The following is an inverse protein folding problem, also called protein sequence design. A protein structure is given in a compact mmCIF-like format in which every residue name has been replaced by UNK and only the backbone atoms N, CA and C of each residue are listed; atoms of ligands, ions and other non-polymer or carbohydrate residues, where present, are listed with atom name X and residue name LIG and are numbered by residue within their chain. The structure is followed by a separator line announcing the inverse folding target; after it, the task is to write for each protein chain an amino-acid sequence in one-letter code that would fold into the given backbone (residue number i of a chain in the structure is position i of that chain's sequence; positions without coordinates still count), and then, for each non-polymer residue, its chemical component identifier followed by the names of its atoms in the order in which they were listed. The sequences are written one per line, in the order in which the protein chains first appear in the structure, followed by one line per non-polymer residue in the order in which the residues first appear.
data_IF_208571690592
#
_entry.id   IF_208571690592
#
_cell.length_a   1.000
_cell.length_b   1.000
_cell.length_c   1.000
_cell.angle_alpha   90.00
_cell.angle_beta   90.00
_cell.angle_gamma   90.00
#
_symmetry.space_group_name_H-M   'P 1'
#
loop_
_entity.id
_entity.type
_entity.pdbx_description
1 polymer ?
#
# COMPACT_ATOMS: atom_id res chain seq x y z
N UNK A 1 9.68 13.15 5.09
CA UNK A 1 9.59 12.26 5.56
C UNK A 1 10.65 11.46 6.51
N UNK A 2 9.84 11.19 7.73
CA UNK A 2 10.87 9.92 8.49
C UNK A 2 10.32 8.41 8.52
N UNK A 3 8.95 8.44 8.20
CA UNK A 3 8.51 7.34 7.81
C UNK A 3 7.26 7.76 7.02
N UNK A 4 6.16 6.31 6.81
CA UNK A 4 5.01 6.14 6.80
C UNK A 4 3.86 5.16 7.23
N UNK A 5 2.71 5.44 7.42
CA UNK A 5 2.16 4.46 8.43
C UNK A 5 1.48 3.55 7.36
N UNK A 6 1.35 2.37 7.45
CA UNK A 6 1.01 1.22 6.85
C UNK A 6 -0.83 0.66 7.05
N UNK A 7 -2.01 0.45 6.18
CA UNK A 7 -3.00 0.08 6.79
C UNK A 7 -3.51 -1.33 6.31
N UNK A 8 -4.10 -2.38 6.40
CA UNK A 8 -4.57 -3.44 5.58
C UNK A 8 -5.67 -3.12 4.95
N UNK A 9 -6.13 -2.64 3.70
CA UNK A 9 -6.67 -2.31 2.34
C UNK A 9 -8.02 -3.24 2.76
N UNK A 10 -7.75 -5.09 2.85
CA UNK A 10 -9.09 -5.49 2.73
C UNK A 10 -9.83 -5.89 4.22
N UNK A 11 -9.25 -4.64 5.00
CA UNK A 11 -9.82 -4.50 6.57
C UNK A 11 -11.19 -3.03 6.37
N UNK A 12 -12.15 -3.40 6.91
CA UNK A 12 -13.25 -2.10 7.24
C UNK A 12 -12.34 -0.70 7.34
N UNK A 13 -12.51 0.34 7.15
CA UNK A 13 -12.60 1.51 7.81
C UNK A 13 -12.40 1.39 9.49
N UNK A 14 -13.35 0.77 9.59
CA UNK A 14 -13.60 0.58 11.27
C UNK A 14 -12.42 -0.20 12.04
N UNK A 15 -11.93 -1.28 10.88
CA UNK A 15 -10.85 -2.12 11.28
C UNK A 15 -9.50 -1.34 10.78
N UNK A 16 -9.62 -0.69 10.32
CA UNK A 16 -8.32 0.11 9.76
C UNK A 16 -7.77 1.04 11.01
N UNK A 17 -8.99 1.77 11.26
CA UNK A 17 -8.99 2.56 12.31
C UNK A 17 -8.40 2.08 13.98
N UNK A 18 -8.16 0.75 13.88
CA UNK A 18 -7.75 -0.03 15.18
C UNK A 18 -6.05 0.09 15.54
N UNK A 19 -5.66 0.50 16.10
CA UNK A 19 -3.85 0.90 16.54
C UNK A 19 -2.95 -0.01 15.77
N UNK A 20 -3.91 -1.34 16.60
CA UNK A 20 -2.90 -2.81 15.84
C UNK A 20 -2.87 -3.20 14.31
N UNK A 21 -3.52 -2.13 13.97
CA UNK A 21 -3.74 -2.55 12.45
C UNK A 21 -3.24 -1.34 11.50
N UNK A 22 -2.36 -0.44 11.89
CA UNK A 22 -1.49 0.58 11.83
C UNK A 22 0.19 0.16 11.57
N UNK A 23 0.65 0.14 10.59
CA UNK A 23 1.85 -0.36 10.96
C UNK A 23 2.82 1.04 10.43
N UNK A 24 3.74 1.28 11.34
CA UNK A 24 4.56 2.36 11.47
C UNK A 24 6.21 1.95 10.41
N UNK A 25 6.10 2.26 9.32
CA UNK A 25 7.60 1.86 8.60
C UNK A 25 8.10 3.12 8.58
N UNK A 26 9.16 3.18 9.27
CA UNK A 26 10.47 4.08 9.21
C UNK A 26 11.51 3.47 8.32
N UNK A 27 12.10 4.47 7.12
CA UNK A 27 13.37 4.21 6.38
C UNK A 27 14.77 4.16 7.27
N UNK A 28 15.95 3.77 7.45
CA UNK A 28 16.98 3.65 8.06
C UNK A 28 17.66 5.21 7.84
N UNK A 29 18.46 5.20 8.58
CA UNK A 29 19.28 6.36 8.27
C UNK A 29 19.94 6.37 6.77
N UNK A 30 20.39 5.54 6.25
CA UNK A 30 20.67 4.72 5.10
C UNK A 30 19.48 4.53 4.30
N UNK A 31 18.57 4.71 4.45
CA UNK A 31 17.13 3.98 4.24
C UNK A 31 16.60 4.03 2.83
N UNK A 32 17.12 4.92 2.12
CA UNK A 32 16.18 5.96 0.56
C UNK A 32 15.63 6.93 1.42
N UNK A 33 15.05 8.14 0.48
CA UNK A 33 14.53 8.75 0.59
C UNK A 33 13.75 8.61 0.05
N UNK A 34 12.32 8.71 1.00
CA UNK A 34 11.43 7.77 1.07
C UNK A 34 10.08 8.45 -0.56
N UNK A 35 10.59 9.95 -0.91
CA UNK A 35 10.15 10.62 -2.00
C UNK A 35 10.19 10.23 -2.91
N UNK A 36 11.36 9.53 -3.25
CA UNK A 36 12.03 9.11 -3.93
C UNK A 36 11.72 7.18 -4.88
N UNK A 37 11.35 6.60 -3.63
CA UNK A 37 10.79 5.67 -3.69
C UNK A 37 9.49 5.27 -4.26
N UNK A 38 8.56 6.23 -3.55
CA UNK A 38 7.42 6.32 -4.05
C UNK A 38 7.26 6.99 -5.69
N UNK A 39 7.99 7.32 -5.97
CA UNK A 39 8.12 8.55 -7.52
C UNK A 39 8.31 6.97 -8.42
N UNK A 40 9.37 6.52 -8.14
CA UNK A 40 9.76 4.96 -8.46
C UNK A 40 8.75 4.16 -8.67
N UNK A 41 8.07 3.83 -7.15
CA UNK A 41 7.18 2.64 -7.84
C UNK A 41 5.58 2.93 -7.64
N UNK A 42 5.33 4.17 -7.61
CA UNK A 42 4.35 4.66 -7.73
C UNK A 42 3.54 4.33 -8.62
N UNK A 43 3.79 4.91 -9.39
CA UNK A 43 3.18 4.67 -11.13
C UNK A 43 2.87 3.04 -11.70
N UNK A 44 3.56 1.72 -11.02
CA UNK A 44 3.39 0.59 -10.90
C UNK A 44 2.02 0.21 -9.93
N UNK A 45 2.29 0.81 -8.74
CA UNK A 45 1.28 0.91 -7.64
C UNK A 45 -0.01 1.35 -7.80
N UNK A 46 -0.37 2.39 -8.70
CA UNK A 46 -1.54 2.43 -9.22
C UNK A 46 -2.14 1.82 -10.08
N UNK A 47 -1.75 0.86 -10.68
CA UNK A 47 -2.11 -0.49 -11.57
C UNK A 47 -2.80 -1.44 -10.96
N UNK A 48 -2.20 -1.52 -9.72
CA UNK A 48 -2.63 -2.41 -8.47
C UNK A 48 -3.88 -1.92 -7.71
N UNK A 49 -4.09 -0.70 -7.61
CA UNK A 49 -4.76 0.08 -6.75
C UNK A 49 -6.79 0.06 -7.84
N UNK A 50 -6.32 -0.05 -9.48
CA UNK A 50 -7.11 -0.40 -10.32
C UNK A 50 -7.91 -2.33 -9.77
N UNK A 51 -7.08 -2.88 -9.69
CA UNK A 51 -6.92 -4.14 -9.56
C UNK A 51 -6.51 -4.58 -11.20
N UNK A 52 -6.14 -6.11 -11.08
CA UNK A 52 -5.52 -6.46 -12.11
C UNK A 52 -6.19 -7.63 -12.70
N UNK A 53 -6.71 -7.31 -13.73
CA UNK A 53 -7.48 -8.41 -14.72
C UNK A 53 -6.46 -9.96 -15.10
N UNK A 54 -7.06 -10.94 -14.29
CA UNK A 54 -6.21 -12.06 -14.94
C UNK A 54 -7.72 -13.20 -15.18
N UNK A 55 -6.98 -14.12 -16.52
CA UNK A 55 -7.54 -14.55 -16.54
C UNK A 55 -7.02 -16.24 -15.81
N UNK A 56 -8.14 -17.04 -15.14
CA UNK A 56 -8.16 -17.93 -14.51
C UNK A 56 -8.71 -19.03 -14.91
N UNK A 57 -8.51 -20.25 -15.23
CA UNK A 57 -9.34 -21.25 -15.97
C UNK A 57 -10.49 -20.62 -16.91
N UNK A 58 -10.21 -20.19 -18.34
CA UNK A 58 -10.98 -19.17 -18.93
C UNK A 58 -11.82 -17.97 -18.29
N UNK A 59 -11.69 -17.92 -17.27
CA UNK A 59 -12.44 -16.55 -16.99
C UNK A 59 -11.87 -15.74 -16.41
N UNK A 60 -11.98 -14.49 -16.81
CA UNK A 60 -11.65 -13.23 -16.45
C UNK A 60 -12.32 -12.78 -14.73
N UNK A 61 -11.52 -12.84 -14.24
CA UNK A 61 -11.36 -11.99 -12.60
C UNK A 61 -10.55 -10.67 -12.25
N UNK A 62 -11.43 -9.78 -11.91
CA UNK A 62 -10.15 -8.52 -11.03
C UNK A 62 -10.11 -8.73 -10.12
N UNK A 63 -8.60 -8.75 -9.48
CA UNK A 63 -7.76 -8.85 -8.46
C UNK A 63 -7.74 -7.53 -7.79
N UNK A 64 -8.24 -6.65 -6.96
CA UNK A 64 -7.67 -6.03 -5.77
C UNK A 64 -6.58 -6.57 -5.34
N UNK A 65 -5.20 -6.81 -5.79
CA UNK A 65 -3.84 -7.10 -5.16
C UNK A 65 -3.36 -6.40 -4.08
N UNK A 66 -3.36 -5.23 -4.11
CA UNK A 66 -2.91 -4.39 -2.72
C UNK A 66 -3.64 -4.40 -1.72
N UNK A 67 -2.74 -5.56 -1.03
CA UNK A 67 -3.19 -5.30 0.42
C UNK A 67 -3.06 -4.05 1.28
N UNK A 68 -2.17 -3.63 1.10
CA UNK A 68 -1.70 -2.19 1.85
C UNK A 68 -2.13 -0.63 1.35
N UNK A 69 -2.23 0.17 2.61
CA UNK A 69 -2.88 1.37 2.27
C UNK A 69 -1.69 2.20 3.00
N UNK A 70 -1.09 3.10 2.15
CA UNK A 70 -0.20 4.14 2.68
C UNK A 70 -0.82 5.59 2.87
N UNK A 71 -0.64 5.49 4.31
CA UNK A 71 -2.19 7.02 4.70
C UNK A 71 -1.33 7.89 5.22
N UNK A 72 -0.37 8.00 4.65
CA UNK A 72 0.47 9.46 4.94
C UNK A 72 1.57 9.55 5.52
N UNK A 73 2.00 10.88 5.73
CA UNK A 73 3.62 10.93 6.79
C UNK A 73 3.61 11.04 8.19
N UNK A 74 4.72 10.49 8.60
CA UNK A 74 4.67 10.06 9.83
C UNK A 74 5.68 11.39 10.11
N UNK A 75 5.18 12.43 11.28
CA UNK A 75 5.94 13.59 11.37
C UNK A 75 7.35 13.26 12.30
#
# INVERSE_FOLDING_TARGET
LVGFYVTNHALSAKERARPSNVIPITPGPHGTNTSEVIDAIGPEMEQLDAGIEVNMAGQKYVLCVMIYCCIGDMP
#
